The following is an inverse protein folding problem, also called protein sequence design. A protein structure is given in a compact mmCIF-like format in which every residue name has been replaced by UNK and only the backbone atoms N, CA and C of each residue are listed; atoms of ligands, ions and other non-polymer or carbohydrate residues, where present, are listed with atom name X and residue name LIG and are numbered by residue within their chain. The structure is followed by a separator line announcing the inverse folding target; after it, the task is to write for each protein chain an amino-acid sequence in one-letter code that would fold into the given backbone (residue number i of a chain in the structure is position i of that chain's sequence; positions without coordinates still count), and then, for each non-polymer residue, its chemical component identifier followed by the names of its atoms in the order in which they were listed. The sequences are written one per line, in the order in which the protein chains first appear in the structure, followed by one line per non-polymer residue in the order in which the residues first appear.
data_IF_004426553661
#
_entry.id   IF_004426553661
#
_cell.length_a   1.000
_cell.length_b   1.000
_cell.length_c   1.000
_cell.angle_alpha   90.00
_cell.angle_beta   90.00
_cell.angle_gamma   90.00
#
_symmetry.space_group_name_H-M   'P 1'
#
loop_
_entity.id
_entity.type
_entity.pdbx_description
1 polymer ?
#
# COMPACT_ATOMS: atom_id res chain seq x y z
N UNK A 1 -49.08 -40.25 -2.54
CA UNK A 1 -48.06 -39.62 -4.24
C UNK A 1 -47.61 -38.85 -3.70
N UNK A 2 -46.22 -38.53 -3.56
CA UNK A 2 -45.55 -37.64 -2.43
C UNK A 2 -44.72 -36.09 -3.29
N UNK A 3 -45.37 -35.06 -2.44
CA UNK A 3 -44.30 -33.87 -3.17
C UNK A 3 -43.21 -33.70 -3.55
N UNK A 4 -42.76 -33.97 -4.31
CA UNK A 4 -41.23 -33.38 -4.47
C UNK A 4 -40.87 -32.00 -4.67
N UNK A 5 -39.64 -31.53 -3.78
CA UNK A 5 -39.27 -30.29 -3.65
C UNK A 5 -38.24 -30.04 -4.64
N UNK A 6 -37.86 -28.91 -5.19
CA UNK A 6 -37.10 -28.60 -6.21
C UNK A 6 -35.43 -28.98 -5.50
N UNK A 7 -34.72 -28.44 -6.72
CA UNK A 7 -33.26 -28.18 -6.67
C UNK A 7 -32.72 -27.85 -8.10
N UNK A 8 -32.23 -26.79 -8.68
CA UNK A 8 -31.55 -26.20 -9.51
C UNK A 8 -30.95 -24.66 -9.25
N UNK A 9 -31.11 -24.40 -8.17
CA UNK A 9 -30.42 -23.28 -7.79
C UNK A 9 -28.88 -23.88 -7.74
N UNK A 10 -27.72 -23.08 -8.16
CA UNK A 10 -26.61 -22.89 -7.91
C UNK A 10 -25.70 -23.72 -8.85
N UNK A 11 -25.47 -23.46 -9.86
CA UNK A 11 -24.48 -23.19 -10.90
C UNK A 11 -24.02 -22.19 -11.18
N UNK A 12 -22.47 -22.11 -10.53
CA UNK A 12 -21.51 -21.16 -10.82
C UNK A 12 -21.72 -20.13 -9.72
N UNK A 13 -21.42 -19.91 -8.51
CA UNK A 13 -20.55 -19.28 -7.78
C UNK A 13 -19.24 -19.36 -8.16
N UNK A 14 -18.49 -18.59 -9.02
CA UNK A 14 -17.05 -18.54 -9.56
C UNK A 14 -16.35 -18.89 -8.04
N UNK A 15 -15.41 -19.85 -8.39
CA UNK A 15 -14.29 -20.53 -7.53
C UNK A 15 -13.32 -19.20 -7.82
N UNK A 16 -13.40 -18.18 -6.90
CA UNK A 16 -12.35 -17.23 -6.53
C UNK A 16 -11.69 -17.52 -6.20
N UNK A 17 -9.97 -17.99 -6.77
CA UNK A 17 -9.26 -18.59 -6.68
C UNK A 17 -8.93 -17.93 -5.39
N UNK A 18 -8.74 -18.26 -4.52
CA UNK A 18 -8.43 -17.75 -3.09
C UNK A 18 -6.96 -17.18 -3.00
N UNK A 19 -6.23 -16.12 -3.65
CA UNK A 19 -5.08 -14.80 -3.36
C UNK A 19 -4.28 -15.97 -2.41
N UNK A 20 -3.68 -16.77 -3.12
CA UNK A 20 -2.35 -17.22 -1.93
C UNK A 20 -2.45 -16.22 -0.70
N UNK A 21 -2.48 -16.95 0.27
CA UNK A 21 -2.25 -16.25 1.64
C UNK A 21 -0.68 -15.77 1.42
N UNK A 22 -0.43 -14.54 1.82
CA UNK A 22 1.11 -13.62 1.99
C UNK A 22 1.68 -14.47 3.15
N UNK A 23 2.47 -15.70 2.67
CA UNK A 23 3.32 -16.27 3.78
C UNK A 23 3.84 -14.98 4.74
N UNK A 24 3.45 -15.39 6.08
CA UNK A 24 4.27 -14.43 7.13
C UNK A 24 5.51 -13.85 6.95
N UNK A 25 6.37 -13.15 5.53
CA UNK A 25 7.26 -12.65 5.58
C UNK A 25 7.47 -11.80 7.22
N UNK A 26 9.07 -12.80 8.18
CA UNK A 26 9.26 -12.29 8.73
C UNK A 26 10.01 -10.76 8.80
N UNK A 27 9.76 -10.06 9.21
CA UNK A 27 9.64 -8.60 8.95
C UNK A 27 11.26 -7.91 8.73
N UNK A 28 11.59 -8.33 9.58
CA UNK A 28 13.42 -8.21 9.48
C UNK A 28 13.99 -9.14 8.51
N UNK A 29 13.64 -9.88 7.29
CA UNK A 29 14.40 -10.56 7.02
C UNK A 29 14.14 -9.95 5.39
N UNK A 30 14.32 -8.75 4.80
CA UNK A 30 14.47 -8.00 3.19
C UNK A 30 15.35 -7.95 2.59
N UNK A 31 14.89 -8.43 1.43
CA UNK A 31 15.89 -8.38 -0.41
C UNK A 31 16.29 -6.84 -0.32
N UNK A 32 17.39 -6.95 -0.87
CA UNK A 32 18.25 -5.74 -0.76
C UNK A 32 17.42 -4.38 -2.08
N UNK A 33 16.73 -4.95 -2.75
CA UNK A 33 15.34 -4.13 -3.97
C UNK A 33 14.67 -3.38 -2.84
N UNK A 34 13.79 -4.13 -1.59
CA UNK A 34 13.06 -3.43 -0.63
C UNK A 34 13.95 -2.60 -0.02
N UNK A 35 15.02 -3.06 0.89
CA UNK A 35 15.97 -2.20 1.83
C UNK A 35 15.91 -0.76 1.13
N UNK A 36 16.40 -1.00 -0.14
CA UNK A 36 16.86 0.78 -1.12
C UNK A 36 15.43 1.29 -1.28
N UNK A 37 14.20 0.44 -1.89
CA UNK A 37 12.84 1.82 -1.44
C UNK A 37 13.06 1.96 -0.39
N UNK A 38 13.06 1.23 1.03
CA UNK A 38 12.94 1.97 2.03
C UNK A 38 13.89 3.10 2.39
N UNK A 39 14.68 2.87 2.23
CA UNK A 39 15.89 4.37 2.18
C UNK A 39 15.74 5.22 1.46
N UNK A 40 15.00 5.19 0.07
CA UNK A 40 14.83 6.01 -0.77
C UNK A 40 13.38 6.88 0.74
N UNK A 41 12.79 6.02 0.89
CA UNK A 41 11.11 6.73 0.95
C UNK A 41 11.66 7.46 2.33
N UNK A 42 12.59 6.60 2.99
CA UNK A 42 13.46 7.69 4.50
C UNK A 42 13.50 8.97 3.78
N UNK A 43 14.57 9.18 2.99
CA UNK A 43 15.19 10.23 2.35
C UNK A 43 14.94 11.07 1.88
N UNK A 44 13.24 11.05 1.38
CA UNK A 44 12.29 12.01 0.89
C UNK A 44 11.49 12.35 1.81
N UNK A 45 11.17 11.71 2.91
CA UNK A 45 10.41 11.76 4.26
C UNK A 45 10.99 13.61 4.96
N UNK A 46 11.20 14.66 4.39
CA UNK A 46 12.25 15.36 4.57
C UNK A 46 11.20 16.94 4.50
N UNK A 47 11.53 18.13 5.55
CA UNK A 47 11.08 19.04 5.55
C UNK A 47 11.53 20.07 4.30
N UNK A 48 10.71 20.47 4.03
CA UNK A 48 11.46 21.62 2.49
C UNK A 48 12.65 22.40 3.60
N UNK A 49 13.91 22.98 2.57
CA UNK A 49 14.69 23.97 3.06
C UNK A 49 14.42 25.59 3.37
N UNK A 50 15.09 25.91 4.09
CA UNK A 50 14.25 27.41 4.40
C UNK A 50 14.64 28.23 3.30
N UNK A 51 16.06 28.28 2.73
CA UNK A 51 16.28 29.31 1.67
C UNK A 51 15.56 28.92 0.19
N UNK A 52 14.96 27.64 0.07
CA UNK A 52 14.10 27.47 -1.02
C UNK A 52 12.66 28.77 -1.08
N UNK A 53 12.41 28.79 0.61
CA UNK A 53 11.20 29.42 0.92
C UNK A 53 11.35 31.17 0.40
N UNK A 54 13.07 31.36 0.48
CA UNK A 54 13.07 32.95 -0.07
C UNK A 54 13.61 33.22 -1.13
N UNK A 55 13.30 32.13 -1.90
CA UNK A 55 13.09 32.43 -3.84
C UNK A 55 12.37 33.18 -4.08
N UNK A 56 12.80 33.80 -4.56
CA UNK A 56 11.61 34.85 -5.37
C UNK A 56 10.65 34.12 -5.95
N UNK A 57 9.25 34.35 -6.23
CA UNK A 57 8.28 33.50 -7.30
C UNK A 57 7.88 32.09 -7.01
N UNK A 58 8.30 31.65 -5.58
CA UNK A 58 8.14 30.33 -4.99
C UNK A 58 6.48 30.06 -4.36
N UNK A 59 6.02 29.39 -4.81
CA UNK A 59 4.48 29.01 -4.50
C UNK A 59 4.72 28.00 -3.73
N UNK A 60 5.63 26.88 -3.36
CA UNK A 60 5.66 26.17 -2.61
C UNK A 60 6.03 26.23 -0.94
N UNK A 61 5.41 26.31 -0.08
CA UNK A 61 5.19 26.51 1.50
C UNK A 61 5.57 25.14 2.37
N UNK A 62 4.90 23.83 1.84
CA UNK A 62 5.41 22.38 3.06
C UNK A 62 5.31 21.01 1.46
N UNK A 63 5.91 20.53 1.92
CA UNK A 63 6.30 19.08 1.01
C UNK A 63 4.68 18.29 1.13
N UNK A 64 3.87 18.66 0.24
CA UNK A 64 2.45 17.89 0.58
C UNK A 64 3.01 16.21 0.40
N UNK A 65 3.84 15.87 -0.28
CA UNK A 65 4.41 14.31 -0.17
C UNK A 65 5.29 13.73 1.05
N UNK A 66 4.86 14.28 2.22
CA UNK A 66 5.81 14.00 3.78
C UNK A 66 4.35 13.02 3.72
N UNK A 67 5.11 11.94 4.46
CA UNK A 67 4.76 10.66 5.05
C UNK A 67 4.89 10.45 6.57
N UNK A 68 3.76 10.02 7.24
CA UNK A 68 3.46 9.61 8.74
C UNK A 68 3.20 8.09 8.27
N UNK A 69 4.42 7.56 9.19
CA UNK A 69 4.40 6.12 9.33
C UNK A 69 3.07 5.54 9.71
N UNK A 70 2.58 6.13 11.03
CA UNK A 70 1.41 5.79 11.67
C UNK A 70 -0.08 5.79 10.83
N UNK A 71 -0.15 6.95 9.78
CA UNK A 71 -1.04 7.51 8.75
C UNK A 71 -1.31 7.02 7.56
N UNK A 72 -0.09 6.88 7.13
CA UNK A 72 0.09 6.13 5.72
C UNK A 72 0.94 5.08 5.07
N UNK A 73 0.48 3.62 5.27
CA UNK A 73 1.26 2.61 4.96
C UNK A 73 1.81 2.77 3.58
N UNK A 74 3.19 1.99 3.25
CA UNK A 74 3.82 2.26 1.98
C UNK A 74 3.14 1.30 0.99
N UNK A 75 2.55 0.46 0.74
CA UNK A 75 2.19 -0.27 -0.35
C UNK A 75 2.65 -0.81 -1.39
N UNK A 76 3.91 -2.05 -0.55
CA UNK A 76 4.48 -2.63 -1.35
C UNK A 76 3.94 -4.04 -1.26
#
# INVERSE_FOLDING_TARGET
MFFQVGVTELKRMGFRRRSSQPFAEMPSHKTFRIKKKLAKKMRQNRPIPHWIRMRTDNTIRYNAKRRHWRRTKLGF
#
